data_IF_806557288083
#
_entry.id   IF_806557288083
#
_cell.length_a   1.000
_cell.length_b   1.000
_cell.length_c   1.000
_cell.angle_alpha   90.00
_cell.angle_beta   90.00
_cell.angle_gamma   90.00
#
_symmetry.space_group_name_H-M   'P 1'
#
loop_
_entity.id
_entity.type
_entity.pdbx_description
1 polymer ?
#
# COMPACT_ATOMS: atom_id res chain seq x y z
N UNK A 1 -3.75 -18.97 35.98
CA UNK A 1 -4.92 -17.85 36.33
C UNK A 1 -4.32 -16.37 36.04
N UNK A 2 -4.06 -16.00 35.09
CA UNK A 2 -3.95 -14.82 35.35
C UNK A 2 -4.73 -13.62 35.63
N UNK A 3 -4.58 -12.59 36.68
CA UNK A 3 -5.08 -11.46 37.19
C UNK A 3 -5.87 -11.30 36.57
N UNK A 4 -7.04 -10.72 37.32
CA UNK A 4 -7.68 -9.18 36.22
C UNK A 4 -7.06 -7.85 35.65
N UNK A 5 -5.92 -7.53 35.98
CA UNK A 5 -5.56 -6.04 35.62
C UNK A 5 -4.59 -7.20 34.50
N UNK A 6 -4.24 -8.27 34.17
CA UNK A 6 -3.19 -8.82 33.16
C UNK A 6 -4.32 -9.08 32.32
N UNK A 7 -5.62 -9.32 32.47
CA UNK A 7 -6.57 -9.26 31.14
C UNK A 7 -6.95 -8.03 30.37
N UNK A 8 -7.11 -7.33 30.96
CA UNK A 8 -7.02 -5.57 30.23
C UNK A 8 -5.69 -5.50 29.88
N UNK A 9 -5.02 -5.33 30.06
CA UNK A 9 -3.36 -4.70 29.36
C UNK A 9 -3.50 -5.97 27.95
N UNK A 10 -3.78 -7.48 27.95
CA UNK A 10 -3.53 -8.23 27.01
C UNK A 10 -4.61 -7.61 25.62
N UNK A 11 -5.81 -7.66 25.95
CA UNK A 11 -6.92 -6.68 25.56
C UNK A 11 -6.55 -5.37 24.59
N UNK A 12 -6.12 -4.67 25.12
CA UNK A 12 -5.29 -3.41 24.55
C UNK A 12 -4.41 -3.49 23.72
N UNK A 13 -3.16 -4.30 24.40
CA UNK A 13 -2.17 -5.19 23.64
C UNK A 13 -2.57 -5.56 21.89
N UNK A 14 -3.68 -6.18 21.98
CA UNK A 14 -4.69 -7.12 21.43
C UNK A 14 -5.32 -6.35 19.95
N UNK A 15 -5.57 -4.89 20.20
CA UNK A 15 -6.36 -4.09 19.74
C UNK A 15 -5.48 -3.51 18.99
N UNK A 16 -4.28 -2.63 19.81
CA UNK A 16 -3.03 -2.42 19.14
C UNK A 16 -2.90 -2.82 17.87
N UNK A 17 -2.58 -4.30 18.21
CA UNK A 17 -1.69 -4.88 16.72
C UNK A 17 -3.08 -5.15 15.80
N UNK A 18 -3.94 -5.67 15.91
CA UNK A 18 -5.06 -5.66 15.05
C UNK A 18 -5.29 -4.16 14.06
N UNK A 19 -5.35 -2.67 14.75
CA UNK A 19 -5.10 -1.68 14.32
C UNK A 19 -4.01 -1.35 13.23
N UNK A 20 -2.87 -2.09 13.66
CA UNK A 20 -1.58 -1.77 12.85
C UNK A 20 -2.19 -2.99 11.68
N UNK A 21 -1.81 -3.99 11.97
CA UNK A 21 -2.65 -4.56 10.92
C UNK A 21 -3.54 -4.41 10.26
N UNK A 22 -4.52 -3.49 10.22
CA UNK A 22 -5.52 -2.98 9.14
C UNK A 22 -4.80 -1.68 8.57
N UNK A 23 -4.26 -0.65 9.17
CA UNK A 23 -3.56 0.20 8.95
C UNK A 23 -2.27 -0.28 7.26
N UNK A 24 -2.22 -1.48 8.24
CA UNK A 24 -0.40 -2.20 7.19
C UNK A 24 -1.15 -2.51 5.66
N UNK A 25 -2.03 -3.46 5.89
CA UNK A 25 -2.71 -3.81 4.69
C UNK A 25 -3.81 -2.66 3.24
N UNK A 26 -4.39 -1.58 4.25
CA UNK A 26 -5.01 -0.22 3.92
C UNK A 26 -3.67 0.62 3.59
N UNK A 27 -2.69 0.78 3.67
CA UNK A 27 -1.88 1.84 3.63
C UNK A 27 -1.15 1.11 2.34
N UNK A 28 -0.93 -0.20 1.87
CA UNK A 28 -0.54 -1.04 0.76
C UNK A 28 -1.17 -0.59 -0.27
N UNK A 29 -2.62 -0.89 -0.25
CA UNK A 29 -3.39 -0.39 -1.22
C UNK A 29 -3.81 0.52 -1.58
N UNK A 30 -4.01 1.92 -0.66
CA UNK A 30 -4.35 3.24 -1.03
C UNK A 30 -3.11 3.79 -0.74
N UNK A 31 -2.04 3.70 0.11
CA UNK A 31 -0.87 4.52 0.20
C UNK A 31 -0.84 5.54 1.26
N UNK A 32 -1.77 6.21 1.31
CA UNK A 32 -2.05 6.97 2.94
C UNK A 32 -2.98 6.61 3.91
N UNK A 33 -3.22 6.99 4.90
CA UNK A 33 -3.96 6.43 6.02
C UNK A 33 -3.68 7.60 7.61
N UNK A 34 -5.33 8.83 6.83
CA UNK A 34 -4.83 10.21 7.88
C UNK A 34 -6.17 9.26 9.00
N UNK A 35 -5.77 9.43 9.95
CA UNK A 35 -6.45 9.64 11.12
C UNK A 35 -6.31 10.85 12.21
N UNK A 36 -7.90 11.31 12.26
CA UNK A 36 -7.85 12.74 12.72
C UNK A 36 -9.01 12.26 14.51
N UNK A 37 -8.29 12.92 14.83
CA UNK A 37 -8.82 13.22 16.65
C UNK A 37 -10.20 13.89 16.92
N UNK A 38 -10.21 14.79 15.61
CA UNK A 38 -11.50 16.35 16.17
C UNK A 38 -11.51 16.24 14.07
N UNK A 39 -13.07 17.23 13.98
CA UNK A 39 -13.54 17.52 13.36
C UNK A 39 -12.52 18.59 12.40
N UNK A 40 -12.02 19.46 13.45
CA UNK A 40 -11.41 20.72 12.65
C UNK A 40 -9.82 20.51 11.87
N UNK A 41 -9.79 19.10 12.36
CA UNK A 41 -8.11 18.77 11.19
C UNK A 41 -8.59 18.86 10.13
N UNK A 42 -9.61 18.10 9.68
CA UNK A 42 -10.22 17.87 8.38
C UNK A 42 -9.65 19.01 7.39
N UNK A 43 -10.24 20.02 7.63
CA UNK A 43 -9.59 21.26 6.56
C UNK A 43 -8.42 21.08 6.25
N UNK A 44 -7.57 20.83 7.18
CA UNK A 44 -5.87 20.56 7.30
C UNK A 44 -5.86 19.53 6.07
N UNK A 45 -6.36 18.75 6.63
CA UNK A 45 -5.74 16.96 5.67
C UNK A 45 -6.55 16.73 4.66
N UNK A 46 -7.64 17.82 4.04
CA UNK A 46 -8.08 17.87 2.66
C UNK A 46 -6.97 18.59 2.19
N UNK A 47 -6.63 19.85 2.65
CA UNK A 47 -5.52 20.97 1.84
C UNK A 47 -4.10 20.10 1.04
N UNK A 48 -3.64 19.15 2.61
CA UNK A 48 -2.56 18.32 2.27
C UNK A 48 -2.63 17.02 1.34
N UNK A 49 -3.88 16.58 1.37
CA UNK A 49 -4.89 15.86 -0.07
C UNK A 49 -4.31 16.16 -1.28
N UNK A 50 -5.18 17.39 -1.10
CA UNK A 50 -5.06 18.19 -2.52
C UNK A 50 -3.74 18.58 -2.93
N UNK A 51 -2.71 18.79 -2.78
CA UNK A 51 -1.29 19.16 -3.31
C UNK A 51 -1.00 17.83 -3.20
N UNK A 52 -0.96 16.74 -2.48
CA UNK A 52 0.02 15.30 -2.62
C UNK A 52 -0.86 14.85 -3.96
N UNK A 53 -2.06 15.26 -4.54
CA UNK A 53 -3.44 14.40 -5.59
C UNK A 53 -2.68 15.53 -6.97
N UNK A 54 -2.35 16.46 -6.50
CA UNK A 54 -2.22 17.63 -7.53
C UNK A 54 -0.21 16.90 -8.40
N UNK A 55 0.47 16.98 -7.50
CA UNK A 55 1.87 16.22 -7.28
C UNK A 55 2.06 14.80 -7.79
N UNK A 56 0.57 13.90 -7.62
CA UNK A 56 0.61 12.74 -8.08
C UNK A 56 0.71 12.19 -9.65
N UNK A 57 1.93 11.46 -10.07
CA UNK A 57 1.89 10.51 -11.57
C UNK A 57 1.59 9.41 -11.60
N UNK A 58 0.11 9.35 -12.73
CA UNK A 58 0.07 8.12 -13.07
C UNK A 58 1.40 7.35 -14.08
N UNK A 59 2.16 6.38 -13.69
CA UNK A 59 2.46 5.36 -14.67
C UNK A 59 2.24 4.39 -15.35
N UNK A 60 2.14 4.21 -16.25
CA UNK A 60 1.67 2.87 -17.02
C UNK A 60 2.89 1.67 -17.10
N UNK A 61 3.31 0.53 -16.38
CA UNK A 61 4.06 -0.34 -16.83
C UNK A 61 3.35 -1.52 -17.81
N UNK A 62 3.64 -1.57 -18.60
CA UNK A 62 3.69 -3.24 -19.83
C UNK A 62 5.07 -3.97 -19.34
N UNK A 63 4.66 -5.40 -19.14
CA UNK A 63 5.66 -6.11 -18.92
C UNK A 63 6.61 -6.62 -20.11
N UNK A 64 7.86 -6.66 -20.31
CA UNK A 64 8.46 -7.25 -21.52
C UNK A 64 7.96 -9.23 -21.62
N UNK A 65 7.54 -9.47 -21.16
CA UNK A 65 7.38 -11.37 -20.69
C UNK A 65 5.93 -11.56 -20.99
N UNK A 66 5.75 -11.71 -21.89
CA UNK A 66 4.00 -12.69 -22.19
C UNK A 66 3.68 -13.88 -21.31
N UNK A 67 4.26 -14.23 -20.91
CA UNK A 67 4.09 -15.49 -19.70
C UNK A 67 3.02 -15.28 -19.00
N UNK A 68 2.15 -16.00 -19.02
CA UNK A 68 0.88 -16.03 -18.01
C UNK A 68 1.06 -17.24 -17.01
N UNK A 69 2.28 -17.18 -16.07
CA UNK A 69 1.85 -18.43 -15.22
C UNK A 69 1.25 -18.17 -13.39
N UNK A 70 0.73 -17.21 -13.59
CA UNK A 70 -0.37 -16.97 -12.23
C UNK A 70 1.38 -16.24 -11.24
N UNK A 71 2.48 -16.02 -11.72
CA UNK A 71 3.88 -16.04 -10.88
C UNK A 71 3.02 -14.64 -10.56
N UNK A 72 4.32 -14.18 -9.38
CA UNK A 72 4.17 -12.74 -8.94
C UNK A 72 5.28 -11.90 -9.91
N UNK A 73 5.10 -10.53 -10.17
CA UNK A 73 6.08 -9.77 -10.73
C UNK A 73 6.20 -8.53 -10.09
N UNK A 74 7.72 -8.69 -9.51
CA UNK A 74 8.20 -7.53 -8.61
C UNK A 74 8.15 -6.65 -9.18
N UNK A 75 7.66 -5.21 -9.28
CA UNK A 75 7.69 -3.56 -9.70
C UNK A 75 8.60 -3.06 -8.81
N UNK A 76 9.39 -2.33 -9.81
CA UNK A 76 10.67 -1.29 -9.00
C UNK A 76 10.76 0.03 -9.38
N UNK A 77 10.45 1.20 -9.09
CA UNK A 77 10.39 2.66 -9.56
C UNK A 77 11.27 3.43 -8.91
N UNK A 78 12.52 3.57 -9.60
CA UNK A 78 13.57 4.21 -9.31
C UNK A 78 13.39 5.92 -10.21
N UNK A 79 13.96 7.07 -9.21
CA UNK A 79 14.19 7.92 -9.86
C UNK A 79 15.30 8.52 -10.86
N UNK A 80 15.34 8.49 -11.82
CA UNK A 80 16.55 9.27 -12.75
C UNK A 80 17.54 10.12 -12.57
N UNK A 81 16.59 11.50 -11.63
CA UNK A 81 17.38 12.62 -11.30
C UNK A 81 17.69 12.06 -9.84
N UNK A 82 19.03 12.17 -9.15
CA UNK A 82 19.65 12.15 -7.92
C UNK A 82 19.14 14.18 -7.39
N UNK A 83 19.15 15.04 -8.17
CA UNK A 83 18.65 16.37 -7.98
C UNK A 83 17.04 17.24 -6.70
N UNK A 84 16.82 15.63 -6.35
CA UNK A 84 15.71 16.13 -5.66
C UNK A 84 16.12 15.69 -4.47
N UNK A 85 16.24 16.48 -3.43
CA UNK A 85 16.00 16.38 -1.95
C UNK A 85 14.90 15.39 -1.86
N UNK A 86 15.06 14.31 -0.89
CA UNK A 86 14.45 13.32 -0.37
C UNK A 86 13.13 13.13 -1.20
N UNK A 87 13.36 11.97 -2.33
CA UNK A 87 12.03 11.89 -2.79
C UNK A 87 11.42 10.89 -2.08
N UNK A 88 10.01 10.98 -1.96
CA UNK A 88 9.07 9.90 -1.53
C UNK A 88 8.39 9.24 -2.64
N UNK A 89 8.82 7.89 -3.16
CA UNK A 89 8.32 6.84 -3.83
C UNK A 89 7.52 6.09 -3.14
N UNK A 90 6.12 5.78 -3.64
CA UNK A 90 5.13 5.30 -3.53
C UNK A 90 4.63 4.57 -4.63
N UNK A 91 5.18 3.04 -4.95
CA UNK A 91 4.49 2.67 -5.69
C UNK A 91 3.95 0.80 -5.40
N UNK A 92 2.86 0.77 -5.78
CA UNK A 92 3.38 -1.07 -6.16
C UNK A 92 3.98 -1.79 -5.82
N UNK A 93 4.28 -2.95 -4.94
CA UNK A 93 5.73 -3.16 -5.59
C UNK A 93 5.62 -4.72 -5.95
N UNK A 94 4.36 -5.14 -6.73
CA UNK A 94 4.71 -6.09 -7.84
C UNK A 94 3.17 -6.31 -7.98
N UNK A 95 2.53 -7.19 -8.90
CA UNK A 95 1.66 -7.81 -9.24
C UNK A 95 1.50 -9.32 -9.67
N UNK A 96 0.10 -9.81 -9.47
CA UNK A 96 0.17 -11.33 -10.00
C UNK A 96 -0.28 -11.40 -11.45
N UNK A 97 0.43 -12.15 -12.19
CA UNK A 97 -0.01 -12.48 -13.52
C UNK A 97 -1.10 -13.58 -13.64
N UNK A 98 -1.93 -12.93 -14.57
CA UNK A 98 -3.56 -13.94 -14.96
C UNK A 98 -2.67 -15.22 -14.31
N UNK A 99 -3.49 -16.23 -14.62
CA UNK A 99 -3.20 -17.26 -14.90
C UNK A 99 -4.36 -18.06 -15.78
N UNK A 100 -3.57 -18.59 -17.16
CA UNK A 100 -3.97 -18.94 -18.23
C UNK A 100 -3.47 -20.38 -19.02
N UNK A 101 -4.34 -21.31 -18.95
CA UNK A 101 -3.89 -22.76 -19.08
C UNK A 101 -3.48 -22.29 -20.47
N UNK A 102 -2.21 -22.55 -20.86
CA UNK A 102 -2.03 -22.84 -21.81
C UNK A 102 -2.60 -24.51 -23.01
N UNK A 103 -3.73 -24.45 -23.51
CA UNK A 103 -3.62 -25.68 -24.36
C UNK A 103 -2.76 -25.76 -25.50
N UNK A 104 -2.13 -27.21 -25.56
CA UNK A 104 -1.06 -27.55 -26.47
C UNK A 104 -1.70 -27.54 -28.20
N UNK A 105 -3.02 -27.49 -27.94
CA UNK A 105 -3.78 -27.86 -28.93
C UNK A 105 -3.67 -25.88 -29.93
N UNK A 106 -2.71 -25.37 -30.92
CA UNK A 106 -2.63 -24.50 -31.26
C UNK A 106 -3.49 -24.41 -32.63
N UNK A 107 -4.84 -23.71 -32.55
CA UNK A 107 -5.74 -23.77 -33.36
C UNK A 107 -6.56 -21.86 -33.23
#
# INVERSE_FOLDING_TARGET
MLSLPSRIALCFAALAVACAAVAQSLFRTVGRICFTDTADDLEEIYDKVGVELADRYALGHGSSDPITDGSWRRVEVTLASPELSDPRIRAREGYFVPWIEHDEDGR
#
